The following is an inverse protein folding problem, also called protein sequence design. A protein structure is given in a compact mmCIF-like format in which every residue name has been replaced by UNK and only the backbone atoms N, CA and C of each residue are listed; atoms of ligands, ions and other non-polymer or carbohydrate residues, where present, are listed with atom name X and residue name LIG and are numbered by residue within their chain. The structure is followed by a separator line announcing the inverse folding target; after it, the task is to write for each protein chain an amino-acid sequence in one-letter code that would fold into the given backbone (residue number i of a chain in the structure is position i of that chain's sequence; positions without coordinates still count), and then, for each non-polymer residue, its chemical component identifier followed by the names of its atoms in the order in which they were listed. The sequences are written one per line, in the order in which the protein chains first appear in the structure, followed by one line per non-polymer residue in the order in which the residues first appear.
data_IF_248118082815
#
_entry.id   IF_248118082815
#
_cell.length_a   1.000
_cell.length_b   1.000
_cell.length_c   1.000
_cell.angle_alpha   90.00
_cell.angle_beta   90.00
_cell.angle_gamma   90.00
#
_symmetry.space_group_name_H-M   'P 1'
#
loop_
_entity.id
_entity.type
_entity.pdbx_description
1 polymer ?
#
# COMPACT_ATOMS: atom_id res chain seq x y z
N UNK A 1 -0.38 -38.05 -31.61
CA UNK A 1 0.51 -37.07 -30.57
C UNK A 1 0.59 -35.69 -30.69
N UNK A 2 -0.79 -35.03 -30.27
CA UNK A 2 -1.15 -33.67 -29.87
C UNK A 2 -0.04 -33.06 -29.41
N UNK A 3 0.56 -32.39 -30.57
CA UNK A 3 1.46 -30.83 -30.32
C UNK A 3 0.46 -30.29 -29.26
N UNK A 4 0.52 -30.10 -27.52
CA UNK A 4 0.55 -29.29 -26.97
C UNK A 4 0.93 -28.03 -27.25
N UNK A 5 0.36 -27.07 -27.70
CA UNK A 5 1.13 -25.78 -27.72
C UNK A 5 1.10 -25.13 -26.63
N UNK A 6 2.23 -25.29 -26.36
CA UNK A 6 3.05 -24.37 -25.20
C UNK A 6 3.25 -22.82 -25.60
N UNK A 7 2.13 -22.15 -26.46
CA UNK A 7 1.64 -21.01 -26.55
C UNK A 7 1.74 -20.43 -24.66
N UNK A 8 2.48 -19.06 -24.40
CA UNK A 8 2.73 -18.59 -22.94
C UNK A 8 1.18 -18.24 -23.04
N UNK A 9 0.56 -18.68 -21.23
CA UNK A 9 -0.51 -18.25 -21.13
C UNK A 9 -0.23 -16.44 -21.10
N UNK A 10 -1.02 -15.76 -21.14
CA UNK A 10 -1.26 -14.40 -20.67
C UNK A 10 -0.89 -14.15 -19.39
N UNK A 11 -1.25 -15.27 -18.20
CA UNK A 11 -0.70 -15.56 -17.24
C UNK A 11 1.25 -15.30 -16.73
N UNK A 12 1.90 -15.70 -17.72
CA UNK A 12 3.21 -15.58 -18.08
C UNK A 12 3.84 -14.11 -18.22
N UNK A 13 3.19 -13.52 -18.96
CA UNK A 13 3.27 -12.09 -19.07
C UNK A 13 3.50 -10.69 -18.19
N UNK A 14 2.85 -11.03 -16.87
CA UNK A 14 3.22 -10.42 -15.92
C UNK A 14 3.95 -11.06 -15.06
N UNK A 15 5.14 -10.32 -13.93
CA UNK A 15 5.34 -10.96 -12.86
C UNK A 15 3.97 -11.23 -11.81
N UNK A 16 4.06 -12.67 -10.59
CA UNK A 16 3.55 -13.12 -10.19
C UNK A 16 3.18 -11.81 -8.83
N UNK A 17 2.11 -11.42 -8.58
CA UNK A 17 1.75 -10.39 -7.53
C UNK A 17 1.34 -8.92 -8.23
N UNK A 18 1.46 -9.28 -9.68
CA UNK A 18 1.69 -7.86 -10.18
C UNK A 18 0.71 -6.73 -9.84
N UNK A 19 -0.83 -6.94 -10.49
CA UNK A 19 -2.21 -7.05 -10.37
C UNK A 19 -2.27 -5.91 -8.69
N UNK A 20 -2.08 -7.21 -7.41
CA UNK A 20 -2.34 -6.33 -6.71
C UNK A 20 -1.99 -5.50 -5.80
N UNK A 21 -0.12 -5.52 -6.74
CA UNK A 21 0.55 -4.07 -6.55
C UNK A 21 -0.42 -2.91 -7.19
N UNK A 22 -0.98 -2.72 -8.00
CA UNK A 22 -1.23 -2.18 -9.14
C UNK A 22 -3.10 -1.79 -8.85
N UNK A 23 -3.65 -2.67 -8.14
CA UNK A 23 -4.94 -2.85 -8.04
C UNK A 23 -5.50 -1.79 -6.97
N UNK A 24 -4.90 -0.93 -5.89
CA UNK A 24 -5.41 0.48 -5.08
C UNK A 24 -5.38 1.85 -6.55
N UNK A 25 -4.22 2.09 -6.96
CA UNK A 25 -4.38 2.89 -8.02
C UNK A 25 -5.09 2.64 -9.46
N UNK A 26 -5.39 1.47 -10.56
CA UNK A 26 -6.33 0.77 -10.95
C UNK A 26 -8.23 1.85 -10.41
N UNK A 27 -8.32 0.90 -9.03
CA UNK A 27 -9.30 0.90 -8.57
C UNK A 27 -9.85 2.88 -8.49
N UNK A 28 -8.88 3.45 -8.06
CA UNK A 28 -9.02 4.87 -7.87
C UNK A 28 -9.21 5.75 -9.66
N UNK A 29 -8.52 4.94 -10.39
CA UNK A 29 -8.65 5.48 -11.71
C UNK A 29 -9.92 4.95 -12.09
N UNK A 30 -10.32 3.82 -11.80
CA UNK A 30 -11.83 3.17 -12.16
C UNK A 30 -12.92 4.25 -11.63
N UNK A 31 -12.64 4.54 -9.98
CA UNK A 31 -13.51 5.70 -9.73
C UNK A 31 -13.81 6.97 -10.14
N UNK A 32 -12.56 7.48 -10.47
CA UNK A 32 -12.71 8.56 -11.28
C UNK A 32 -13.52 8.04 -12.64
N UNK A 33 -13.17 7.73 -13.55
CA UNK A 33 -13.12 7.22 -15.18
C UNK A 33 -14.99 7.01 -14.81
N UNK A 34 -15.31 6.17 -13.94
CA UNK A 34 -16.63 5.90 -13.74
C UNK A 34 -16.99 6.86 -13.71
N UNK A 35 -17.06 8.10 -13.04
CA UNK A 35 -17.37 9.54 -12.06
C UNK A 35 -17.33 10.11 -13.39
N UNK A 36 -17.03 10.06 -14.59
CA UNK A 36 -16.22 11.37 -15.17
C UNK A 36 -17.11 10.59 -16.39
N UNK A 37 -17.19 9.14 -16.84
CA UNK A 37 -18.17 8.64 -18.20
C UNK A 37 -20.08 8.70 -17.27
N UNK A 38 -20.56 8.63 -16.19
CA UNK A 38 -21.44 9.03 -15.90
C UNK A 38 -22.39 9.81 -16.28
N UNK A 39 -21.78 10.83 -17.25
CA UNK A 39 -22.56 11.65 -17.73
C UNK A 39 -22.03 11.94 -19.07
N UNK A 40 -22.79 11.30 -20.02
CA UNK A 40 -22.71 11.35 -21.26
C UNK A 40 -23.22 12.73 -21.57
N UNK A 41 -23.63 13.37 -21.56
CA UNK A 41 -24.07 15.10 -22.04
C UNK A 41 -23.34 16.13 -21.69
N UNK A 42 -21.86 15.92 -20.72
CA UNK A 42 -21.21 16.92 -20.44
C UNK A 42 -19.90 17.04 -21.51
N UNK A 43 -19.41 18.01 -22.35
CA UNK A 43 -19.23 17.71 -23.63
C UNK A 43 -17.57 17.14 -23.55
N UNK A 44 -17.01 17.34 -22.50
CA UNK A 44 -15.40 16.64 -22.20
C UNK A 44 -15.66 14.94 -22.25
N UNK A 45 -16.87 14.16 -21.29
CA UNK A 45 -17.07 12.49 -21.81
C UNK A 45 -16.77 12.23 -23.28
N UNK A 46 -17.80 13.45 -23.94
CA UNK A 46 -18.23 12.77 -25.40
C UNK A 46 -16.93 12.97 -26.62
N UNK A 47 -16.12 14.26 -26.13
CA UNK A 47 -14.86 14.25 -26.70
C UNK A 47 -13.81 13.23 -27.10
N UNK A 48 -14.09 12.80 -25.26
CA UNK A 48 -12.71 11.80 -25.02
C UNK A 48 -13.50 10.10 -25.59
N UNK A 49 -15.18 9.83 -25.79
CA UNK A 49 -15.41 8.83 -26.17
C UNK A 49 -15.39 8.87 -27.89
N UNK A 50 -15.42 10.02 -28.62
CA UNK A 50 -15.31 10.07 -30.00
C UNK A 50 -13.97 10.02 -30.17
N UNK A 51 -12.97 10.55 -29.39
CA UNK A 51 -11.43 10.62 -29.90
C UNK A 51 -10.98 8.90 -29.42
N UNK A 52 -11.51 7.92 -28.26
CA UNK A 52 -10.59 7.04 -27.91
C UNK A 52 -11.89 5.80 -28.15
N UNK A 53 -13.25 5.71 -28.35
CA UNK A 53 -14.04 4.70 -28.12
C UNK A 53 -14.38 4.26 -26.44
N UNK A 54 -13.54 4.97 -25.53
CA UNK A 54 -13.99 4.46 -24.36
C UNK A 54 -15.22 5.38 -24.26
N UNK A 55 -15.79 4.58 -23.49
CA UNK A 55 -17.24 4.59 -22.65
C UNK A 55 -17.29 4.58 -21.38
N UNK A 56 -17.98 4.44 -20.62
CA UNK A 56 -19.05 3.94 -19.76
C UNK A 56 -18.92 2.27 -19.59
N UNK A 57 -19.34 1.78 -20.68
CA UNK A 57 -19.15 0.59 -21.03
C UNK A 57 -17.56 0.06 -20.56
N UNK A 58 -17.14 0.37 -21.86
CA UNK A 58 -15.16 0.08 -21.50
C UNK A 58 -14.72 0.57 -20.39
N UNK A 59 -15.35 1.82 -19.90
CA UNK A 59 -14.33 1.70 -18.36
C UNK A 59 -15.08 0.58 -17.70
N UNK A 60 -16.15 0.25 -17.56
CA UNK A 60 -16.73 -0.83 -16.48
C UNK A 60 -16.10 -2.66 -16.58
N UNK A 61 -15.81 -2.52 -17.58
CA UNK A 61 -15.26 -3.74 -18.41
C UNK A 61 -13.80 -3.62 -17.67
N UNK A 62 -13.22 -3.09 -17.98
CA UNK A 62 -12.00 -2.49 -17.38
C UNK A 62 -11.60 -2.34 -15.80
N UNK A 63 -12.83 -2.08 -14.97
CA UNK A 63 -13.16 -1.95 -13.72
C UNK A 63 -13.24 -2.88 -12.77
N UNK A 64 -13.56 -4.07 -13.93
CA UNK A 64 -14.30 -5.51 -13.37
C UNK A 64 -12.44 -6.54 -13.40
N UNK A 65 -11.71 -5.86 -13.42
CA UNK A 65 -10.44 -6.32 -13.74
C UNK A 65 -10.11 -6.49 -12.46
N UNK A 66 -9.56 -7.97 -11.69
CA UNK A 66 -9.11 -8.15 -10.47
C UNK A 66 -9.09 -8.91 -9.92
N UNK A 67 -7.65 -9.81 -11.06
CA UNK A 67 -6.79 -10.36 -10.80
C UNK A 67 -5.71 -10.42 -12.25
N UNK A 68 -4.11 -10.92 -11.70
CA UNK A 68 -3.14 -10.65 -12.99
C UNK A 68 -3.26 -11.64 -13.61
N UNK A 69 -4.42 -12.64 -14.04
CA UNK A 69 -4.88 -13.07 -15.20
C UNK A 69 -5.15 -11.99 -16.55
N UNK A 70 -6.33 -11.50 -15.20
CA UNK A 70 -7.27 -10.52 -16.64
C UNK A 70 -6.31 -9.47 -16.64
N UNK A 71 -5.67 -8.74 -16.04
CA UNK A 71 -4.90 -7.45 -16.77
C UNK A 71 -4.08 -8.29 -17.34
N UNK A 72 -3.46 -9.47 -17.63
CA UNK A 72 -2.86 -9.38 -18.47
C UNK A 72 -3.42 -9.80 -19.87
N UNK A 73 -4.60 -10.54 -19.51
CA UNK A 73 -5.70 -10.49 -21.08
C UNK A 73 -5.65 -9.07 -21.18
N UNK A 74 -6.35 -8.49 -20.58
CA UNK A 74 -6.53 -7.10 -20.77
C UNK A 74 -5.35 -6.14 -21.67
N UNK A 75 -4.20 -6.22 -21.56
CA UNK A 75 -2.96 -5.93 -22.04
C UNK A 75 -2.80 -6.34 -23.26
N UNK A 76 -2.27 -7.56 -23.24
CA UNK A 76 -2.23 -7.90 -24.70
C UNK A 76 -3.59 -8.24 -26.01
N UNK A 77 -4.76 -8.07 -25.32
CA UNK A 77 -6.19 -8.08 -26.35
C UNK A 77 -6.67 -6.69 -26.31
N UNK A 78 -6.46 -5.66 -25.78
CA UNK A 78 -6.19 -4.01 -25.67
C UNK A 78 -5.59 -3.27 -25.24
N UNK A 79 -4.24 -3.23 -25.27
CA UNK A 79 -3.25 -2.06 -24.78
C UNK A 79 -3.78 -1.02 -24.52
N UNK A 80 -4.07 -0.50 -26.13
CA UNK A 80 -4.54 1.14 -26.19
C UNK A 80 -5.55 1.16 -25.64
N UNK A 81 -7.18 0.54 -25.70
CA UNK A 81 -7.94 1.26 -24.65
C UNK A 81 -7.65 1.21 -23.26
N UNK A 82 -6.70 0.30 -22.28
CA UNK A 82 -6.13 0.45 -21.12
C UNK A 82 -5.48 1.77 -21.01
N UNK A 83 -4.69 1.88 -21.90
CA UNK A 83 -3.99 2.91 -22.18
C UNK A 83 -4.59 4.30 -21.97
N UNK A 84 -5.47 4.43 -22.97
CA UNK A 84 -6.44 5.36 -22.43
C UNK A 84 -7.41 5.76 -21.12
N UNK A 85 -7.97 4.26 -21.01
CA UNK A 85 -8.47 4.20 -19.15
C UNK A 85 -7.59 4.69 -18.33
N UNK A 86 -6.21 4.25 -18.34
CA UNK A 86 -5.23 4.95 -17.13
C UNK A 86 -4.70 6.55 -17.22
N UNK A 87 -4.87 7.02 -18.64
CA UNK A 87 -4.78 8.38 -18.98
C UNK A 87 -5.67 9.24 -18.49
N UNK A 88 -6.92 9.05 -18.85
CA UNK A 88 -7.81 9.97 -18.59
C UNK A 88 -7.94 9.65 -17.14
N UNK A 89 -7.95 8.26 -16.35
CA UNK A 89 -7.94 8.60 -14.54
C UNK A 89 -6.75 9.61 -14.16
N UNK A 90 -5.82 9.47 -14.69
CA UNK A 90 -5.01 9.79 -13.92
C UNK A 90 -4.93 11.62 -14.43
N UNK A 91 -5.68 12.12 -15.35
CA UNK A 91 -6.18 13.51 -15.67
C UNK A 91 -7.18 13.99 -14.69
N UNK A 92 -8.62 12.93 -14.61
CA UNK A 92 -9.71 13.16 -14.02
C UNK A 92 -9.15 13.51 -12.20
N UNK A 93 -7.90 12.38 -11.82
CA UNK A 93 -7.26 12.76 -10.92
C UNK A 93 -6.77 13.75 -10.91
N UNK A 94 -6.03 14.42 -11.44
CA UNK A 94 -5.25 15.64 -11.11
C UNK A 94 -6.05 17.07 -11.09
N UNK A 95 -7.49 16.64 -11.88
CA UNK A 95 -8.46 17.73 -11.86
C UNK A 95 -9.41 18.12 -11.03
N UNK A 96 -10.24 19.04 -10.98
CA UNK A 96 -11.80 18.79 -10.32
C UNK A 96 -12.39 17.82 -9.94
N UNK A 97 -12.63 16.96 -10.64
CA UNK A 97 -13.08 15.73 -10.30
C UNK A 97 -12.39 14.88 -9.56
N UNK A 98 -11.30 14.82 -8.99
CA UNK A 98 -10.40 14.24 -7.88
C UNK A 98 -11.19 14.30 -6.48
N UNK A 99 -11.91 15.70 -6.00
CA UNK A 99 -12.65 16.06 -4.97
C UNK A 99 -13.44 14.86 -5.01
N UNK A 100 -14.49 15.17 -5.30
CA UNK A 100 -15.27 13.59 -4.97
C UNK A 100 -14.97 12.55 -4.86
N UNK A 101 -13.95 11.68 -5.43
CA UNK A 101 -13.29 10.48 -5.54
C UNK A 101 -12.32 10.54 -4.12
N UNK A 102 -11.46 11.76 -4.32
CA UNK A 102 -10.86 11.19 -2.56
C UNK A 102 -11.67 11.58 -1.28
N UNK A 103 -13.02 12.11 -1.39
CA UNK A 103 -13.53 12.21 -0.36
C UNK A 103 -14.73 10.85 0.03
N UNK A 104 -14.81 10.36 -0.87
CA UNK A 104 -15.52 8.99 -0.75
C UNK A 104 -14.32 8.06 -0.66
N UNK A 105 -12.95 7.99 -1.16
CA UNK A 105 -11.37 7.62 -0.27
C UNK A 105 -11.66 7.32 1.62
N UNK A 106 -11.99 9.23 1.82
CA UNK A 106 -11.63 9.73 2.89
C UNK A 106 -12.83 8.80 3.87
N UNK A 107 -13.94 8.75 3.63
CA UNK A 107 -14.84 8.13 3.91
C UNK A 107 -14.67 7.00 3.86
N UNK A 108 -14.42 6.30 3.15
CA UNK A 108 -14.21 4.84 3.21
C UNK A 108 -13.79 4.02 3.85
N UNK A 109 -11.78 4.42 3.97
CA UNK A 109 -11.06 4.33 4.57
C UNK A 109 -10.91 4.82 5.87
N UNK A 110 -11.49 5.88 6.43
CA UNK A 110 -11.66 7.09 7.47
C UNK A 110 -9.61 7.64 7.73
N UNK A 111 -9.46 8.30 6.34
CA UNK A 111 -8.55 8.59 6.23
C UNK A 111 -8.85 10.33 6.30
N UNK A 112 -7.93 11.04 7.09
CA UNK A 112 -8.09 12.46 7.00
C UNK A 112 -7.55 12.94 5.88
N UNK A 113 -7.39 14.77 5.66
CA UNK A 113 -7.39 15.48 4.63
C UNK A 113 -6.14 15.04 4.36
N UNK A 114 -4.81 15.32 4.95
CA UNK A 114 -3.17 15.21 5.31
C UNK A 114 -3.13 13.45 4.37
N UNK A 115 -3.58 12.78 4.70
CA UNK A 115 -3.43 10.81 4.53
C UNK A 115 -3.58 11.14 3.17
N UNK A 116 -4.82 11.69 2.86
CA UNK A 116 -5.31 11.78 1.25
C UNK A 116 -4.90 12.18 0.48
N UNK A 117 -4.29 13.82 1.05
CA UNK A 117 -3.27 14.50 -0.22
C UNK A 117 -2.00 13.78 -0.46
N UNK A 118 -1.65 13.01 0.97
CA UNK A 118 -0.36 12.35 0.94
C UNK A 118 -0.34 11.00 -0.14
N UNK A 119 -1.68 10.39 -0.16
CA UNK A 119 -1.70 9.09 -1.47
C UNK A 119 -2.44 9.77 -2.48
N UNK A 120 -2.67 11.27 -2.93
CA UNK A 120 -2.60 11.39 -4.26
C UNK A 120 -1.05 11.93 -4.73
N UNK A 121 -0.41 13.00 -3.59
CA UNK A 121 0.77 12.94 -4.01
C UNK A 121 1.49 12.26 -4.72
N UNK A 122 1.19 10.69 -4.13
CA UNK A 122 2.09 9.68 -4.59
C UNK A 122 1.39 8.83 -5.47
N UNK A 123 0.82 8.93 -5.87
CA UNK A 123 -0.37 8.36 -6.85
C UNK A 123 0.11 8.67 -8.31
N UNK A 124 0.03 10.07 -8.49
CA UNK A 124 -0.03 10.37 -9.43
C UNK A 124 1.62 10.27 -10.47
N UNK A 125 2.35 10.44 -9.70
CA UNK A 125 3.53 9.96 -10.38
C UNK A 125 3.86 8.55 -10.92
N UNK A 126 3.40 7.79 -9.84
CA UNK A 126 3.12 6.28 -10.03
C UNK A 126 2.24 6.05 -11.74
N UNK A 127 1.32 6.64 -11.12
CA UNK A 127 -0.05 6.75 -12.63
C UNK A 127 0.64 7.29 -13.77
N UNK A 128 1.41 8.11 -13.89
CA UNK A 128 2.45 8.81 -14.81
C UNK A 128 3.01 7.56 -15.16
N UNK A 129 3.81 6.99 -14.55
CA UNK A 129 4.98 6.22 -14.68
C UNK A 129 4.15 4.57 -15.57
N UNK A 130 3.39 4.60 -15.21
CA UNK A 130 2.83 3.28 -15.24
C UNK A 130 1.49 3.82 -16.09
N UNK A 131 1.70 4.80 -17.04
CA UNK A 131 0.63 5.06 -18.24
C UNK A 131 1.80 5.20 -19.48
N UNK A 132 2.95 5.26 -19.12
CA UNK A 132 4.08 5.45 -19.77
C UNK A 132 4.73 3.90 -20.28
N UNK A 133 5.17 3.05 -19.12
CA UNK A 133 5.09 1.81 -19.56
C UNK A 133 4.23 1.20 -20.19
N UNK A 134 2.53 1.00 -20.38
CA UNK A 134 1.93 1.04 -21.12
C UNK A 134 1.70 1.58 -21.93
N UNK A 135 1.84 2.41 -22.22
CA UNK A 135 1.99 3.21 -23.89
C UNK A 135 3.43 2.50 -25.17
N UNK A 136 4.47 2.07 -24.27
CA UNK A 136 5.27 1.36 -24.72
C UNK A 136 4.95 0.39 -25.14
N UNK A 137 4.50 -0.36 -23.56
CA UNK A 137 3.89 -1.89 -24.23
C UNK A 137 3.28 -1.81 -25.34
N UNK A 138 1.90 -1.23 -25.21
CA UNK A 138 1.10 -1.12 -26.31
C UNK A 138 1.41 -0.61 -28.03
N UNK A 139 2.66 -0.22 -28.00
CA UNK A 139 3.45 0.59 -29.04
C UNK A 139 4.46 -1.16 -29.67
N UNK A 140 4.89 -2.01 -28.74
CA UNK A 140 5.05 -3.29 -29.03
C UNK A 140 6.76 -2.85 -29.75
N UNK A 141 7.39 -1.30 -29.29
CA UNK A 141 8.76 -0.97 -30.17
C UNK A 141 8.69 -0.48 -31.56
N UNK A 142 7.30 -0.14 -31.77
CA UNK A 142 6.69 0.63 -33.21
C UNK A 142 6.71 1.86 -33.16
N UNK A 143 7.91 2.45 -33.65
CA UNK A 143 7.87 3.75 -34.10
C UNK A 143 6.42 4.77 -34.32
N UNK A 144 6.13 4.39 -34.95
CA UNK A 144 5.41 4.25 -36.01
C UNK A 144 3.55 4.47 -34.98
N UNK A 145 3.33 3.81 -34.30
CA UNK A 145 2.90 3.41 -32.75
C UNK A 145 2.90 4.41 -32.03
N UNK A 146 3.94 4.25 -31.63
CA UNK A 146 4.72 5.36 -30.53
C UNK A 146 4.24 6.68 -30.68
N UNK A 147 4.40 6.85 -32.31
CA UNK A 147 3.84 8.74 -32.61
C UNK A 147 2.44 9.06 -32.35
N UNK A 148 2.03 7.68 -32.71
CA UNK A 148 0.44 7.80 -33.07
C UNK A 148 -0.55 8.09 -31.48
N UNK A 149 0.18 7.29 -30.60
CA UNK A 149 -0.04 7.06 -29.30
C UNK A 149 0.29 8.61 -28.46
N UNK A 150 1.16 8.71 -28.80
CA UNK A 150 1.88 10.50 -28.02
C UNK A 150 0.95 11.44 -29.01
N UNK A 151 0.76 11.37 -29.87
CA UNK A 151 -0.66 12.37 -30.63
C UNK A 151 -1.60 12.48 -29.71
N UNK A 152 -2.06 10.94 -29.97
CA UNK A 152 -3.54 10.83 -29.01
C UNK A 152 -3.62 11.31 -27.39
N UNK A 153 -2.56 11.22 -26.95
CA UNK A 153 -2.39 11.78 -25.91
C UNK A 153 -2.41 12.85 -25.07
N UNK A 154 -1.48 13.92 -26.74
CA UNK A 154 -1.57 15.36 -26.90
C UNK A 154 -3.28 15.69 -26.98
N UNK A 155 -3.87 14.93 -27.77
CA UNK A 155 -5.29 15.21 -28.03
C UNK A 155 -6.14 15.46 -26.52
N UNK A 156 -6.26 14.61 -26.06
CA UNK A 156 -6.81 13.65 -24.90
C UNK A 156 -6.36 15.06 -23.81
N UNK A 157 -5.06 15.07 -23.72
CA UNK A 157 -4.55 16.39 -22.56
C UNK A 157 -5.33 18.25 -23.06
N UNK A 158 -5.20 18.28 -24.23
CA UNK A 158 -5.63 19.28 -24.57
C UNK A 158 -7.26 19.27 -24.74
N UNK A 159 -8.03 17.95 -24.82
CA UNK A 159 -9.69 18.41 -24.43
C UNK A 159 -9.47 18.25 -22.96
N UNK A 160 -9.28 18.18 -22.36
CA UNK A 160 -8.92 18.21 -20.46
C UNK A 160 -8.46 19.59 -20.19
N UNK A 161 -7.48 20.57 -20.80
CA UNK A 161 -7.34 21.35 -21.04
C UNK A 161 -8.45 22.74 -21.13
N UNK A 162 -8.82 22.22 -22.18
CA UNK A 162 -10.40 23.33 -22.76
C UNK A 162 -11.51 23.23 -22.32
N UNK A 163 -11.79 21.84 -21.95
CA UNK A 163 -13.64 21.37 -21.42
C UNK A 163 -13.13 21.23 -19.95
N UNK A 164 -12.38 21.23 -19.02
CA UNK A 164 -12.06 20.78 -17.75
C UNK A 164 -13.24 21.64 -16.93
N UNK A 165 -13.46 22.98 -17.01
CA UNK A 165 -14.38 23.59 -16.47
C UNK A 165 -15.78 23.83 -17.22
N UNK A 166 -15.57 22.73 -18.19
CA UNK A 166 -17.34 22.29 -18.21
C UNK A 166 -17.97 21.43 -17.00
N UNK A 167 -17.10 20.43 -16.83
CA UNK A 167 -17.37 19.57 -15.51
C UNK A 167 -18.30 19.89 -14.57
N UNK A 168 -19.11 19.66 -14.12
CA UNK A 168 -19.74 19.73 -13.07
C UNK A 168 -19.21 18.52 -11.90
N UNK A 169 -19.28 18.92 -10.99
CA UNK A 169 -19.39 17.79 -9.78
C UNK A 169 -20.39 17.40 -8.94
N UNK A 170 -20.51 16.42 -8.93
CA UNK A 170 -21.72 15.24 -8.08
C UNK A 170 -20.99 14.68 -7.23
N UNK A 171 -21.43 15.05 -6.21
CA UNK A 171 -21.65 14.10 -4.96
C UNK A 171 -21.81 12.63 -5.22
N UNK A 172 -20.49 11.38 -5.00
CA UNK A 172 -21.36 10.32 -4.94
C UNK A 172 -21.92 9.70 -3.82
N UNK A 173 -23.14 9.16 -3.84
CA UNK A 173 -24.10 8.90 -3.33
C UNK A 173 -23.38 8.30 -2.15
N UNK A 174 -23.39 8.57 -0.63
CA UNK A 174 -22.85 7.81 0.64
C UNK A 174 -23.47 6.54 0.57
N UNK A 175 -22.94 5.49 0.15
CA UNK A 175 -22.95 4.29 0.29
C UNK A 175 -22.29 3.44 1.77
N UNK A 176 -22.65 4.32 2.88
CA UNK A 176 -22.95 3.70 4.07
C UNK A 176 -23.93 2.89 4.11
N UNK A 177 -24.43 1.87 4.51
CA UNK A 177 -25.40 0.97 4.61
C UNK A 177 -26.22 1.75 5.60
N UNK A 178 -27.08 2.80 5.92
CA UNK A 178 -27.81 2.91 6.39
C UNK A 178 -28.38 2.05 7.54
N UNK A 179 -27.70 1.88 8.73
CA UNK A 179 -27.80 1.13 10.07
C UNK A 179 -29.66 1.56 10.05
N UNK A 180 -30.55 0.32 10.83
CA UNK A 180 -31.82 0.54 10.91
C UNK A 180 -32.38 1.57 11.46
N UNK A 181 -32.35 3.05 11.41
CA UNK A 181 -32.96 4.04 12.11
C UNK A 181 -34.44 3.32 12.75
N UNK A 182 -34.88 2.25 13.86
CA UNK A 182 -35.78 1.95 14.42
C UNK A 182 -35.42 0.86 15.21
N UNK A 183 -34.74 1.82 16.81
CA UNK A 183 -35.53 1.16 18.31
C UNK A 183 -35.55 2.18 19.16
N UNK A 184 -36.83 3.08 19.13
CA UNK A 184 -37.35 3.43 20.38
C UNK A 184 -37.11 2.32 21.84
N UNK A 185 -35.79 2.28 22.37
CA UNK A 185 -36.23 1.72 23.87
C UNK A 185 -36.05 2.56 24.87
N UNK A 186 -36.81 3.04 25.05
CA UNK A 186 -37.12 3.80 26.55
C UNK A 186 -36.72 2.68 27.47
N UNK A 187 -35.88 2.76 28.68
CA UNK A 187 -35.66 2.32 29.82
C UNK A 187 -34.50 2.53 30.43
N UNK A 188 -34.64 3.55 31.50
CA UNK A 188 -34.81 3.38 32.67
C UNK A 188 -33.09 3.04 33.37
N UNK A 189 -33.19 3.68 34.68
CA UNK A 189 -31.54 4.45 35.00
C UNK A 189 -31.31 3.06 36.23
N UNK A 190 -30.52 2.66 36.03
CA UNK A 190 -29.93 1.78 37.33
C UNK A 190 -28.16 2.59 37.05
N UNK A 191 -28.22 3.79 37.71
CA UNK A 191 -27.00 4.51 38.52
C UNK A 191 -26.22 3.71 39.83
N UNK A 192 -25.83 2.15 39.07
CA UNK A 192 -25.07 1.41 40.43
C UNK A 192 -24.68 -0.18 39.90
N UNK A 193 -23.66 0.07 39.08
CA UNK A 193 -22.77 -1.17 38.50
C UNK A 193 -22.07 -0.59 37.86
N UNK A 194 -20.67 -1.05 37.36
CA UNK A 194 -19.91 -1.49 37.81
C UNK A 194 -18.52 -0.74 37.94
N UNK A 195 -17.82 -1.00 39.00
CA UNK A 195 -16.25 -0.50 39.27
C UNK A 195 -15.86 -0.85 37.33
N UNK A 196 -15.34 -0.14 36.33
CA UNK A 196 -14.54 0.08 35.31
C UNK A 196 -13.25 -0.29 36.39
N UNK A 197 -13.24 -2.08 36.19
CA UNK A 197 -11.60 -2.18 36.26
C UNK A 197 -11.12 -1.82 35.13
N UNK A 198 -10.34 -1.07 34.91
CA UNK A 198 -9.35 -0.36 33.90
C UNK A 198 -8.29 -1.45 33.43
N UNK A 199 -8.59 -2.22 33.13
CA UNK A 199 -7.81 -3.86 32.43
C UNK A 199 -6.09 -3.23 33.00
N UNK A 200 -5.96 -3.94 34.37
CA UNK A 200 -3.87 -3.58 35.00
C UNK A 200 -2.99 -3.79 34.00
N UNK A 201 -3.35 -4.04 32.81
CA UNK A 201 -2.44 -4.48 31.93
C UNK A 201 -1.82 -2.68 30.84
N UNK A 202 -2.64 -2.04 31.01
CA UNK A 202 -2.98 -0.85 30.34
C UNK A 202 -1.74 0.40 31.34
N UNK A 203 -1.55 0.31 32.12
CA UNK A 203 -0.90 0.88 33.16
C UNK A 203 0.73 0.65 32.37
N UNK A 204 1.73 2.13 32.26
CA UNK A 204 3.02 1.85 31.70
C UNK A 204 3.47 1.31 32.62
N UNK A 205 4.14 -0.08 32.32
CA UNK A 205 5.42 -0.58 33.00
C UNK A 205 6.92 -0.44 32.72
N UNK A 206 6.83 0.12 31.57
CA UNK A 206 8.24 0.10 30.75
C UNK A 206 8.17 1.33 30.41
N UNK A 207 9.37 2.14 30.10
CA UNK A 207 10.19 2.92 29.72
C UNK A 207 11.64 2.95 28.89
N UNK A 208 11.27 3.41 27.82
CA UNK A 208 12.33 2.89 26.99
C UNK A 208 12.66 4.43 25.90
N UNK A 209 13.60 4.82 25.77
CA UNK A 209 13.87 5.58 24.75
C UNK A 209 14.77 4.80 23.22
N UNK A 210 13.78 5.15 22.14
CA UNK A 210 14.11 4.39 20.94
C UNK A 210 15.04 5.49 20.63
N UNK A 211 16.04 5.43 19.17
CA UNK A 211 16.44 6.21 18.21
C UNK A 211 15.31 5.76 17.34
N UNK A 212 15.80 7.05 16.35
CA UNK A 212 14.86 7.21 15.30
C UNK A 212 15.18 6.17 14.33
N UNK A 213 15.89 5.07 14.05
CA UNK A 213 15.89 4.20 13.40
C UNK A 213 15.78 2.75 13.64
N UNK A 214 15.66 2.47 14.92
CA UNK A 214 14.72 1.86 15.95
C UNK A 214 13.00 2.14 15.69
N UNK A 215 12.74 3.46 15.86
CA UNK A 215 10.96 3.92 15.84
C UNK A 215 11.05 3.57 14.19
N UNK A 216 11.71 3.85 13.29
CA UNK A 216 11.57 3.22 11.93
C UNK A 216 11.53 1.68 12.11
N UNK A 217 12.19 1.08 12.42
CA UNK A 217 12.27 -0.18 12.63
C UNK A 217 11.04 -1.15 13.42
N UNK A 218 10.50 -0.35 14.35
CA UNK A 218 9.23 -1.08 14.97
C UNK A 218 7.82 -0.45 14.33
N UNK A 219 8.18 0.88 13.96
CA UNK A 219 6.80 1.37 12.73
C UNK A 219 6.55 0.25 11.89
N UNK A 220 7.85 -0.20 10.47
CA UNK A 220 7.76 -1.01 10.33
C UNK A 220 7.62 -2.58 10.38
N UNK A 221 7.80 -2.91 11.42
CA UNK A 221 7.27 -4.43 12.17
C UNK A 221 5.98 -4.34 12.28
N UNK A 222 5.41 -3.90 13.24
CA UNK A 222 3.98 -3.32 13.40
C UNK A 222 3.15 -3.20 12.05
N UNK A 223 3.69 -2.49 11.38
CA UNK A 223 2.53 -2.34 9.84
C UNK A 223 2.21 -3.48 9.60
N UNK A 224 3.86 -4.41 8.69
CA UNK A 224 4.08 -5.64 8.49
C UNK A 224 2.84 -6.77 9.06
N UNK A 225 3.16 -6.72 10.17
CA UNK A 225 2.24 -7.67 10.95
C UNK A 225 0.74 -7.97 11.01
N UNK A 226 0.28 -6.10 10.47
CA UNK A 226 -1.25 -6.10 10.15
C UNK A 226 -1.46 -6.42 8.64
N UNK A 227 -0.38 -5.98 7.91
CA UNK A 227 -0.64 -6.17 6.18
C UNK A 227 -0.52 -7.28 5.75
N UNK A 228 0.36 -8.33 6.44
CA UNK A 228 1.01 -9.58 6.41
C UNK A 228 -0.24 -10.86 6.06
N UNK A 229 -1.05 -10.93 6.37
CA UNK A 229 -2.15 -11.89 6.47
C UNK A 229 -3.19 -11.08 5.18
N UNK A 230 -2.98 -10.30 4.59
CA UNK A 230 -3.41 -9.75 3.67
C UNK A 230 -3.29 -9.65 2.56
N UNK A 231 -1.68 -9.71 2.30
CA UNK A 231 -0.60 -9.99 1.00
C UNK A 231 -0.08 -11.21 0.82
N UNK A 232 -0.54 -12.09 1.55
CA UNK A 232 0.39 -13.58 1.14
C UNK A 232 -0.68 -13.89 2.18
N UNK A 233 -0.74 -15.67 1.16
CA UNK A 233 -1.71 -17.17 1.10
C UNK A 233 -0.76 -17.84 2.15
N UNK A 234 0.29 -17.63 2.30
CA UNK A 234 1.36 -18.30 2.65
C UNK A 234 1.20 -18.46 4.52
N UNK A 235 1.26 -19.82 4.87
CA UNK A 235 0.68 -20.61 6.56
C UNK A 235 1.17 -19.55 7.65
N UNK A 236 2.47 -19.20 7.74
CA UNK A 236 3.27 -18.32 8.05
C UNK A 236 1.89 -16.95 8.07
N UNK A 237 1.97 -16.24 6.56
CA UNK A 237 1.36 -15.05 6.82
C UNK A 237 -0.01 -15.02 7.60
N UNK A 238 -0.56 -15.91 7.00
CA UNK A 238 -1.80 -16.34 8.00
C UNK A 238 -1.90 -16.81 9.17
N UNK A 239 -1.15 -17.21 9.95
CA UNK A 239 -0.83 -17.28 11.35
C UNK A 239 -0.94 -16.18 12.08
N UNK A 240 0.12 -15.32 11.48
CA UNK A 240 0.03 -13.95 12.26
C UNK A 240 -1.73 -12.84 12.28
N UNK A 241 -2.09 -13.22 11.64
CA UNK A 241 -3.54 -13.03 12.42
C UNK A 241 -3.75 -13.18 13.29
N UNK A 242 -3.62 -14.31 13.95
CA UNK A 242 -3.93 -15.25 15.56
C UNK A 242 -3.53 -15.27 16.50
N UNK A 243 -1.83 -14.32 16.69
CA UNK A 243 -0.94 -13.88 17.35
C UNK A 243 -1.87 -13.26 18.69
N UNK A 244 -1.64 -13.69 19.68
CA UNK A 244 -2.49 -12.59 21.24
C UNK A 244 -2.26 -11.50 21.23
N UNK A 245 -1.50 -10.78 21.00
CA UNK A 245 -0.62 -9.68 20.37
C UNK A 245 -1.33 -9.01 19.81
N UNK A 246 -1.35 -9.12 18.46
CA UNK A 246 -1.63 -8.92 17.45
C UNK A 246 -2.99 -8.33 17.08
N UNK A 247 -3.66 -8.28 17.91
CA UNK A 247 -5.05 -7.36 17.54
C UNK A 247 -5.46 -6.37 16.43
N UNK A 248 -6.26 -6.19 15.52
CA UNK A 248 -6.48 -4.98 14.68
C UNK A 248 -6.23 -3.79 15.78
N UNK A 249 -7.06 -3.34 16.17
CA UNK A 249 -7.40 -2.10 17.35
C UNK A 249 -6.39 -1.69 18.47
N UNK A 250 -5.03 -2.98 18.85
CA UNK A 250 -3.92 -2.80 19.42
C UNK A 250 -2.65 -2.33 18.61
N UNK A 251 -3.22 -3.17 17.22
CA UNK A 251 -1.91 -2.74 16.19
C UNK A 251 -2.05 -1.19 16.08
N UNK A 252 -3.69 -0.70 15.42
CA UNK A 252 -3.43 1.06 15.40
C UNK A 252 -3.32 1.45 16.47
N UNK A 253 -3.72 1.29 17.28
CA UNK A 253 -3.49 2.25 18.59
C UNK A 253 -1.78 2.14 19.05
N UNK A 254 -1.38 1.52 18.96
CA UNK A 254 0.52 1.38 18.91
C UNK A 254 1.18 1.98 17.80
N UNK A 255 0.77 1.58 16.36
CA UNK A 255 1.38 2.51 15.02
C UNK A 255 0.86 4.09 15.43
N UNK A 256 -0.08 4.53 16.07
CA UNK A 256 0.20 6.26 16.32
C UNK A 256 0.64 6.08 17.78
N UNK A 257 0.84 5.77 18.71
CA UNK A 257 1.65 6.08 19.51
C UNK A 257 2.91 6.25 19.10
N UNK A 258 3.58 4.76 18.17
CA UNK A 258 4.89 5.02 17.67
C UNK A 258 5.27 6.25 16.69
N UNK A 259 4.26 6.78 15.90
CA UNK A 259 4.53 7.74 14.77
C UNK A 259 4.89 8.96 15.90
N UNK A 260 3.56 9.28 16.73
CA UNK A 260 4.32 10.22 17.39
C UNK A 260 5.13 10.68 18.80
N UNK A 261 5.59 9.46 19.06
CA UNK A 261 7.31 8.91 19.78
C UNK A 261 8.62 9.23 18.53
N UNK A 262 9.18 10.16 19.15
CA UNK A 262 10.72 11.04 18.50
C UNK A 262 11.47 10.78 19.50
N UNK A 263 12.58 10.77 19.12
CA UNK A 263 14.24 10.42 19.37
C UNK A 263 14.77 11.27 20.93
N UNK A 264 13.75 12.24 21.49
CA UNK A 264 14.15 12.96 22.36
C UNK A 264 13.55 12.62 23.64
N UNK A 265 12.31 12.14 23.74
CA UNK A 265 11.57 11.72 25.01
C UNK A 265 11.59 9.99 25.19
N UNK A 266 11.30 9.36 26.57
CA UNK A 266 11.08 7.81 26.75
C UNK A 266 9.91 7.86 26.47
N UNK A 267 9.41 6.71 25.42
CA UNK A 267 8.23 6.72 25.05
C UNK A 267 7.72 5.43 26.63
N UNK A 268 6.35 5.64 26.87
CA UNK A 268 6.19 4.36 27.98
C UNK A 268 5.37 3.59 27.18
N UNK A 269 5.40 2.63 27.51
CA UNK A 269 4.92 1.30 27.22
C UNK A 269 4.21 0.31 28.12
N UNK A 270 3.08 0.42 27.75
CA UNK A 270 2.02 -0.92 28.44
C UNK A 270 2.90 -2.32 28.35
N UNK A 271 2.10 -3.51 29.35
CA UNK A 271 2.76 -4.73 28.83
C UNK A 271 2.34 -5.34 27.44
N UNK A 272 0.78 -4.47 27.22
CA UNK A 272 0.28 -5.52 25.82
C UNK A 272 1.03 -4.50 24.76
N UNK A 273 1.78 -2.91 24.71
CA UNK A 273 2.84 -2.45 23.77
C UNK A 273 3.67 -3.40 23.85
N UNK A 274 4.24 -3.69 24.78
CA UNK A 274 5.85 -4.44 24.80
C UNK A 274 5.53 -5.88 24.18
N UNK A 275 4.17 -6.88 24.90
CA UNK A 275 4.17 -8.15 23.56
C UNK A 275 3.93 -8.16 22.29
N UNK A 276 2.96 -7.01 21.62
CA UNK A 276 2.69 -6.55 20.46
C UNK A 276 4.26 -6.49 19.70
N UNK A 277 4.88 -5.40 19.98
CA UNK A 277 6.45 -5.22 19.62
C UNK A 277 7.27 -6.15 19.62
N UNK A 278 6.97 -6.90 20.71
CA UNK A 278 8.12 -8.11 20.92
C UNK A 278 7.70 -9.33 19.44
N UNK A 279 6.22 -9.45 19.50
CA UNK A 279 6.14 -10.35 17.99
C UNK A 279 6.31 -9.71 16.81
N UNK A 280 5.70 -8.61 16.86
CA UNK A 280 5.94 -7.80 15.45
C UNK A 280 6.97 -7.80 14.76
N UNK A 281 8.31 -7.69 15.97
CA UNK A 281 9.52 -7.56 15.39
C UNK A 281 10.31 -9.02 15.23
N UNK A 282 9.96 -9.89 15.68
CA UNK A 282 10.05 -11.60 15.39
C UNK A 282 9.40 -11.78 14.08
N UNK A 283 8.09 -11.32 14.17
CA UNK A 283 7.78 -11.35 12.42
C UNK A 283 8.10 -10.65 11.39
N UNK A 284 8.63 -9.73 11.73
CA UNK A 284 9.90 -9.20 10.36
C UNK A 284 10.74 -9.58 10.77
N UNK A 285 11.65 -10.01 11.66
CA UNK A 285 12.64 -11.23 11.14
C UNK A 285 12.64 -12.79 10.83
N UNK A 286 11.43 -12.98 10.60
CA UNK A 286 10.80 -14.18 10.20
C UNK A 286 10.82 -13.63 8.53
N UNK A 287 10.06 -12.77 8.34
CA UNK A 287 9.98 -12.48 7.40
C UNK A 287 11.13 -12.14 6.64
N UNK A 288 12.07 -11.33 6.61
CA UNK A 288 13.31 -10.71 6.67
C UNK A 288 13.90 -12.26 6.18
N UNK A 289 14.30 -13.46 6.45
CA UNK A 289 15.05 -14.34 6.61
C UNK A 289 14.05 -15.88 5.79
N UNK A 290 12.80 -15.32 5.34
CA UNK A 290 12.13 -16.17 4.47
C UNK A 290 11.88 -15.48 3.01
N UNK A 291 11.37 -16.26 2.07
CA UNK A 291 11.06 -16.01 0.68
C UNK A 291 9.89 -15.06 1.09
N UNK A 292 9.04 -14.98 2.05
CA UNK A 292 8.08 -13.75 2.03
C UNK A 292 8.46 -12.34 1.89
N UNK A 293 8.86 -12.28 1.61
CA UNK A 293 9.52 -10.53 1.50
C UNK A 293 9.97 -10.40 -0.28
N UNK A 294 10.45 -11.69 -0.81
CA UNK A 294 10.41 -11.86 -2.11
C UNK A 294 9.09 -11.69 -2.87
N UNK A 295 8.24 -12.20 -2.24
CA UNK A 295 6.98 -11.77 -2.96
C UNK A 295 6.22 -10.39 -3.03
N UNK A 296 6.57 -9.23 -1.58
CA UNK A 296 6.70 -7.81 -1.78
C UNK A 296 7.96 -7.18 -2.15
N UNK A 297 9.02 -7.78 -3.22
CA UNK A 297 9.68 -7.06 -3.71
C UNK A 297 10.33 -6.17 -3.09
N UNK A 298 10.46 -6.26 -1.78
CA UNK A 298 11.06 -5.44 -0.47
C UNK A 298 12.06 -5.25 -1.25
N UNK A 299 13.22 -5.56 -1.82
CA UNK A 299 14.28 -5.07 -2.73
C UNK A 299 14.55 -4.03 -3.83
N UNK A 300 13.24 -4.04 -4.09
CA UNK A 300 12.81 -3.07 -5.39
C UNK A 300 12.81 -1.42 -4.46
N UNK A 301 12.02 -1.15 -3.33
CA UNK A 301 11.49 -0.28 -2.49
C UNK A 301 12.77 0.66 -1.72
N UNK A 302 13.69 -0.19 -1.64
CA UNK A 302 14.99 -0.10 -0.38
C UNK A 302 15.66 0.20 -1.37
N UNK A 303 15.72 0.10 -2.88
CA UNK A 303 16.80 -0.12 -3.47
C UNK A 303 16.43 1.45 -4.61
N UNK A 304 15.26 2.35 -4.62
CA UNK A 304 14.92 3.53 -5.01
C UNK A 304 15.70 4.41 -4.00
N UNK A 305 17.30 4.78 -3.83
CA UNK A 305 17.75 5.83 -3.95
C UNK A 305 17.20 6.72 -5.08
N UNK A 306 17.32 8.11 -4.79
CA UNK A 306 16.59 8.44 -5.99
C UNK A 306 18.55 8.59 -7.20
N UNK A 307 18.43 8.83 -8.12
CA UNK A 307 20.11 9.03 -8.55
C UNK A 307 20.18 10.52 -8.98
N UNK A 308 20.91 10.61 -7.69
CA UNK A 308 21.69 11.86 -6.65
C UNK A 308 22.19 12.48 -8.51
N UNK A 309 20.81 13.39 -8.79
CA UNK A 309 21.87 14.27 -9.60
C UNK A 309 22.82 15.39 -8.89
N UNK A 310 23.56 14.80 -8.63
CA UNK A 310 24.89 15.28 -7.90
C UNK A 310 25.35 16.46 -9.30
N UNK A 311 25.26 17.61 -9.44
CA UNK A 311 26.62 18.24 -10.34
C UNK A 311 27.59 17.75 -10.27
N UNK A 312 28.16 17.04 -11.08
CA UNK A 312 29.58 16.57 -11.43
C UNK A 312 30.89 17.30 -10.64
N UNK A 313 31.30 16.80 -9.06
CA UNK A 313 31.75 17.24 -8.11
C UNK A 313 33.33 16.44 -9.19
N UNK A 314 34.44 17.25 -8.51
CA UNK A 314 35.79 17.13 -9.30
C UNK A 314 36.02 15.89 -8.70
N UNK A 315 36.53 14.65 -9.06
CA UNK A 315 37.09 13.38 -9.46
C UNK A 315 38.21 13.06 -7.55
N UNK A 316 38.36 13.74 -6.98
CA UNK A 316 39.15 13.91 -5.54
C UNK A 316 38.62 13.76 -4.54
N UNK A 317 37.00 13.69 -4.45
CA UNK A 317 36.41 13.33 -2.95
C UNK A 317 35.32 12.18 -2.84
N UNK A 318 35.62 11.10 -4.07
CA UNK A 318 34.14 10.36 -4.26
C UNK A 318 35.10 8.90 -3.52
N UNK A 319 36.15 8.61 -3.13
CA UNK A 319 36.49 7.42 -2.67
C UNK A 319 36.66 7.11 -1.23
N UNK A 320 36.26 7.69 -0.74
CA UNK A 320 36.19 7.08 0.87
C UNK A 320 34.78 7.18 1.38
N UNK A 321 33.73 6.82 0.63
CA UNK A 321 32.35 6.36 1.21
C UNK A 321 32.55 4.79 0.81
N UNK A 322 32.50 3.91 1.70
CA UNK A 322 32.66 2.11 1.58
C UNK A 322 31.30 1.89 1.05
N UNK A 323 30.16 2.44 1.62
CA UNK A 323 28.73 2.20 0.88
C UNK A 323 28.34 2.20 -0.25
N UNK A 324 28.78 3.12 -0.89
CA UNK A 324 28.90 3.63 -2.26
C UNK A 324 29.54 2.44 -3.53
N UNK A 325 30.39 1.77 -2.60
CA UNK A 325 31.22 0.61 -3.69
C UNK A 325 30.05 -0.44 -3.52
N UNK A 326 29.29 -0.52 -2.97
CA UNK A 326 28.04 -1.90 -2.41
C UNK A 326 27.68 -1.59 -3.89
N UNK A 327 27.08 -3.24 -4.45
CA UNK A 327 26.14 -3.49 -5.39
C UNK A 327 24.73 -3.57 -4.68
N UNK A 328 23.87 -3.40 -5.10
CA UNK A 328 22.22 -3.49 -4.49
C UNK A 328 22.07 -4.89 -3.88
N UNK A 329 22.50 -6.05 -3.98
CA UNK A 329 22.52 -7.01 -3.56
C UNK A 329 23.04 -6.48 -2.16
N UNK A 330 24.26 -6.58 -1.93
CA UNK A 330 24.93 -6.13 -0.98
C UNK A 330 24.92 -5.48 -0.06
N UNK A 331 24.01 -4.22 -0.04
CA UNK A 331 23.49 -2.89 0.59
C UNK A 331 22.12 -3.61 1.39
N UNK A 332 21.63 -4.00 0.53
CA UNK A 332 20.15 -5.09 0.78
C UNK A 332 20.78 -5.79 1.68
N UNK A 333 21.30 -6.78 1.78
CA UNK A 333 22.04 -7.80 2.63
C UNK A 333 22.47 -6.95 3.88
N UNK A 334 23.29 -6.20 3.33
CA UNK A 334 24.08 -5.16 4.91
C UNK A 334 22.72 -4.31 5.78
N UNK A 335 21.37 -4.32 5.24
CA UNK A 335 20.41 -3.49 5.63
C UNK A 335 19.65 -4.39 6.84
N UNK A 336 19.48 -5.64 5.50
CA UNK A 336 18.96 -6.78 6.09
C UNK A 336 19.75 -7.52 7.80
N UNK A 337 21.09 -7.39 7.70
CA UNK A 337 22.43 -7.63 8.66
C UNK A 337 21.32 -6.50 9.85
N UNK A 338 21.52 -5.53 9.32
CA UNK A 338 21.59 -4.20 10.58
C UNK A 338 19.96 -4.56 10.97
N UNK A 339 19.00 -4.46 10.41
CA UNK A 339 17.72 -4.58 10.97
C UNK A 339 17.17 -5.69 11.88
N UNK A 340 17.96 -6.98 11.54
CA UNK A 340 18.08 -8.13 12.57
C UNK A 340 18.69 -7.64 13.77
N UNK A 341 20.02 -7.25 13.33
CA UNK A 341 20.79 -7.38 14.98
C UNK A 341 19.74 -6.29 15.64
N UNK A 342 19.11 -5.04 15.14
CA UNK A 342 18.19 -4.25 15.90
C UNK A 342 17.05 -4.98 16.46
N UNK A 343 16.53 -6.17 15.84
CA UNK A 343 15.18 -6.67 16.36
C UNK A 343 16.03 -7.98 17.39
N UNK A 344 17.24 -8.36 17.33
CA UNK A 344 17.61 -9.39 18.38
C UNK A 344 18.32 -8.64 19.09
N UNK A 345 18.91 -7.20 19.89
CA UNK A 345 18.87 -6.60 20.78
C UNK A 345 17.73 -5.79 21.63
N UNK A 346 16.49 -5.69 20.82
CA UNK A 346 15.26 -5.34 21.35
C UNK A 346 14.39 -6.96 22.05
N UNK A 347 14.60 -7.71 21.26
CA UNK A 347 14.06 -9.40 21.71
C UNK A 347 14.71 -9.83 23.03
N UNK A 348 16.13 -9.51 23.34
CA UNK A 348 17.44 -9.42 23.94
C UNK A 348 16.72 -8.53 25.15
N UNK A 349 16.22 -7.74 24.88
CA UNK A 349 15.96 -6.98 26.35
C UNK A 349 14.87 -7.01 26.62
N UNK A 350 13.88 -7.01 25.92
CA UNK A 350 12.10 -7.73 26.49
C UNK A 350 12.51 -9.02 27.52
N UNK A 351 13.30 -10.21 26.73
CA UNK A 351 13.42 -11.02 27.82
C UNK A 351 14.85 -11.17 29.15
N UNK A 352 15.27 -10.11 28.67
CA UNK A 352 16.07 -9.89 30.35
C UNK A 352 15.48 -8.70 31.39
N UNK A 353 14.48 -7.86 30.73
CA UNK A 353 13.56 -6.93 31.61
C UNK A 353 12.51 -7.90 32.00
N UNK A 354 11.55 -9.01 31.57
CA UNK A 354 10.68 -9.68 31.69
C UNK A 354 10.59 -10.56 32.15
N UNK A 355 11.99 -11.54 32.47
CA UNK A 355 12.02 -12.70 32.41
C UNK A 355 11.61 -13.50 33.55
N UNK A 356 10.73 -12.70 34.03
CA UNK A 356 10.26 -13.78 35.24
C UNK A 356 8.01 -13.83 34.90
N UNK A 357 8.09 -13.36 34.17
CA UNK A 357 6.71 -12.58 33.39
C UNK A 357 6.10 -13.62 32.75
N UNK A 358 4.78 -14.72 33.37
CA UNK A 358 4.72 -15.74 32.59
C UNK A 358 4.11 -15.59 31.11
N UNK A 359 3.44 -14.38 30.96
CA UNK A 359 2.83 -14.04 29.43
C UNK A 359 4.24 -14.08 28.47
N UNK A 360 5.51 -13.62 28.88
CA UNK A 360 6.28 -13.75 28.01
C UNK A 360 6.65 -15.27 27.55
N UNK A 361 6.79 -16.22 28.46
CA UNK A 361 6.56 -17.99 27.79
C UNK A 361 5.45 -18.19 26.74
N UNK A 362 4.73 -17.69 27.16
CA UNK A 362 3.31 -17.83 25.75
C UNK A 362 3.76 -17.16 24.55
N UNK A 363 4.21 -15.74 24.74
CA UNK A 363 4.29 -15.12 23.47
C UNK A 363 5.49 -15.90 22.83
N UNK A 364 6.61 -16.36 23.58
CA UNK A 364 7.82 -17.61 23.24
C UNK A 364 6.99 -18.92 22.73
N UNK A 365 6.75 -19.24 22.64
CA UNK A 365 5.51 -20.66 22.36
C UNK A 365 4.72 -19.85 21.18
N UNK A 366 3.93 -18.96 21.14
CA UNK A 366 3.49 -18.44 19.89
C UNK A 366 4.41 -18.18 18.86
N UNK A 367 5.76 -17.61 19.32
CA UNK A 367 6.67 -17.32 17.97
C UNK A 367 7.28 -18.50 17.48
N UNK A 368 7.18 -19.68 18.21
CA UNK A 368 7.80 -21.24 17.73
C UNK A 368 6.96 -21.37 17.07
N UNK A 369 5.42 -21.83 17.81
CA UNK A 369 4.76 -22.08 16.65
C UNK A 369 4.45 -21.89 14.92
N UNK A 370 4.84 -20.46 15.47
CA UNK A 370 4.66 -19.45 13.67
C UNK A 370 5.90 -19.36 12.99
N UNK A 371 7.29 -19.96 13.65
CA UNK A 371 8.38 -20.38 12.65
C UNK A 371 8.18 -21.56 12.55
N UNK A 372 7.41 -22.64 12.80
CA UNK A 372 7.69 -23.95 11.84
C UNK A 372 6.33 -23.91 10.70
N UNK A 373 5.83 -22.72 10.31
CA UNK A 373 5.34 -22.63 9.70
C UNK A 373 5.82 -21.84 8.36
N UNK A 374 7.15 -21.42 7.82
CA UNK A 374 8.21 -20.90 7.47
C UNK A 374 8.79 -22.34 6.75
#
# INVERSE_FOLDING_TARGET
MSEQSDAPTAADALPPGFYERVAPFLQLCGMGCLQFFSRPHDPLPQEITDLTGLDLAGTRMITAINSNDMLARQLLEEPELFYVYLLVGCLVLDGPLAVPVLRFLEQSMQLDAEQTDAIRAHLLPFGETFVELVGRFAAHDDEEAQEDLHLLRLQIEGAFARLADTLQTTELPDNAPAAPADAEEEDDWDEDAEDDEADEDDEPIFEIRFREEQLHMLRLAVTLARVLPTISELPFAQAVAQLSGCTPAAIVSLNARLREADDTAPTQMSWHDVALLYQSTQVLAMALVSNVLDVLRWEEHLSEEPPAEAPAAPADTAADDPEAALTPAERFVRRQEIICMMITGFVECVQEHFADEPRLDELRQEMTDLADLL
#
